data_IF_174680931862
#
_entry.id   IF_174680931862
#
_cell.length_a   1.000
_cell.length_b   1.000
_cell.length_c   1.000
_cell.angle_alpha   90.00
_cell.angle_beta   90.00
_cell.angle_gamma   90.00
#
_symmetry.space_group_name_H-M   'P 1'
#
loop_
_entity.id
_entity.type
_entity.pdbx_description
1 polymer ?
#
# COMPACT_ATOMS: atom_id res chain seq x y z
N UNK A 1 1.15 -21.33 -14.66
CA UNK A 1 -0.38 -21.49 -15.74
C UNK A 1 -0.88 -20.53 -15.76
N UNK A 2 -1.38 -19.82 -14.73
CA UNK A 2 -1.94 -18.13 -15.34
C UNK A 2 -1.06 -17.41 -15.92
N UNK A 3 -0.30 -17.11 -15.82
CA UNK A 3 0.78 -16.28 -16.75
C UNK A 3 0.57 -16.83 -18.56
N UNK A 4 0.18 -18.01 -19.19
CA UNK A 4 0.20 -18.55 -20.21
C UNK A 4 -1.49 -18.16 -20.89
N UNK A 5 -2.47 -17.78 -19.82
CA UNK A 5 -3.29 -17.46 -19.93
C UNK A 5 -4.01 -16.47 -20.41
N UNK A 6 -3.23 -15.36 -19.68
CA UNK A 6 -3.00 -13.84 -19.24
C UNK A 6 -2.40 -13.46 -21.15
N UNK A 7 -1.32 -14.26 -21.50
CA UNK A 7 -0.21 -13.98 -22.91
C UNK A 7 -1.07 -14.12 -24.27
N UNK A 8 -1.46 -15.31 -24.22
CA UNK A 8 -2.73 -15.99 -25.18
C UNK A 8 -3.91 -15.41 -25.63
N UNK A 9 -4.06 -14.30 -24.61
CA UNK A 9 -5.96 -14.06 -24.93
C UNK A 9 -5.67 -12.63 -25.71
N UNK A 10 -6.37 -12.81 -27.22
CA UNK A 10 -6.80 -11.46 -27.71
C UNK A 10 -8.16 -10.43 -27.05
N UNK A 11 -8.57 -11.35 -26.05
CA UNK A 11 -10.13 -10.44 -25.47
C UNK A 11 -9.50 -9.76 -23.63
N UNK A 12 -9.94 -8.76 -23.08
CA UNK A 12 -9.88 -8.91 -21.62
C UNK A 12 -10.09 -9.94 -20.99
N UNK A 13 -9.55 -10.98 -20.27
CA UNK A 13 -10.33 -11.93 -19.34
C UNK A 13 -10.73 -11.17 -18.18
N UNK A 14 -12.38 -10.91 -18.41
CA UNK A 14 -13.10 -10.21 -17.47
C UNK A 14 -13.35 -11.55 -16.77
N UNK A 15 -13.11 -11.66 -15.20
CA UNK A 15 -13.74 -12.60 -14.16
C UNK A 15 -15.34 -12.65 -14.31
N UNK A 16 -15.62 -11.92 -14.41
CA UNK A 16 -17.35 -11.68 -14.44
C UNK A 16 -17.93 -11.46 -15.75
N UNK A 17 -18.81 -12.17 -16.27
CA UNK A 17 -19.03 -12.49 -17.63
C UNK A 17 -19.50 -10.68 -18.05
N UNK A 18 -20.17 -10.11 -17.05
CA UNK A 18 -20.92 -8.61 -17.03
C UNK A 18 -20.28 -7.82 -16.33
N UNK A 19 -19.00 -7.33 -16.43
CA UNK A 19 -17.97 -6.30 -15.80
C UNK A 19 -19.20 -4.93 -15.76
N UNK A 20 -18.72 -4.64 -14.48
CA UNK A 20 -19.56 -3.35 -13.82
C UNK A 20 -18.33 -2.36 -13.89
N UNK A 21 -18.38 -1.24 -15.32
CA UNK A 21 -17.66 0.02 -14.99
C UNK A 21 -18.05 1.19 -14.57
N UNK A 22 -17.37 1.50 -13.76
CA UNK A 22 -17.46 2.64 -13.13
C UNK A 22 -16.47 4.07 -13.77
N UNK A 23 -16.99 4.61 -14.00
CA UNK A 23 -16.85 6.00 -14.22
C UNK A 23 -16.43 7.38 -13.39
N UNK A 24 -14.20 7.10 -13.19
CA UNK A 24 -13.87 8.43 -12.24
C UNK A 24 -13.76 9.41 -13.29
N UNK A 25 -14.20 10.23 -12.55
CA UNK A 25 -14.28 11.73 -12.94
C UNK A 25 -12.86 12.38 -12.80
N UNK A 26 -12.06 11.45 -12.15
CA UNK A 26 -10.32 12.01 -12.06
C UNK A 26 -10.18 10.57 -11.11
N UNK A 27 -9.06 10.35 -11.27
CA UNK A 27 -8.08 9.92 -10.46
C UNK A 27 -7.41 10.15 -9.20
N UNK A 28 -7.95 9.34 -7.90
CA UNK A 28 -7.12 9.87 -6.58
C UNK A 28 -5.33 10.00 -7.10
N UNK A 29 -4.84 11.21 -6.00
CA UNK A 29 -3.76 11.47 -6.32
C UNK A 29 -3.04 10.04 -5.42
N UNK A 30 -2.42 9.22 -6.11
CA UNK A 30 -1.64 8.07 -5.77
C UNK A 30 0.14 8.81 -5.61
N UNK A 31 0.87 8.13 -4.45
CA UNK A 31 2.43 8.03 -4.72
C UNK A 31 3.10 7.75 -5.67
N UNK A 32 3.73 8.32 -6.58
CA UNK A 32 4.53 7.92 -7.62
C UNK A 32 5.01 6.64 -7.59
N UNK A 33 5.59 5.70 -8.14
CA UNK A 33 6.25 4.84 -8.03
C UNK A 33 7.46 4.76 -8.95
N UNK A 34 8.57 5.19 -8.80
CA UNK A 34 9.89 5.04 -9.86
C UNK A 34 10.37 3.36 -10.10
N UNK A 35 9.82 2.92 -9.67
CA UNK A 35 10.39 1.57 -10.25
C UNK A 35 11.22 1.14 -8.84
N UNK A 36 12.25 -0.24 -9.23
CA UNK A 36 13.21 -0.62 -8.58
C UNK A 36 14.55 -0.33 -8.40
N UNK A 37 15.48 -0.52 -7.94
CA UNK A 37 16.69 0.10 -7.71
C UNK A 37 17.12 -1.24 -7.02
N UNK A 38 18.68 -1.61 -7.18
CA UNK A 38 19.54 -2.62 -6.86
C UNK A 38 20.47 -1.75 -5.78
N UNK A 39 20.58 -2.28 -4.25
CA UNK A 39 21.45 -1.60 -3.30
C UNK A 39 22.34 -2.52 -2.82
N UNK A 40 23.17 -2.45 -2.66
CA UNK A 40 24.46 -2.95 -2.11
C UNK A 40 24.61 -3.18 -0.37
N UNK A 41 24.30 -4.79 0.06
CA UNK A 41 24.33 -4.95 1.91
C UNK A 41 26.10 -3.94 2.29
N UNK A 42 26.91 -3.62 1.43
CA UNK A 42 28.03 -2.58 2.05
C UNK A 42 27.36 -1.23 1.86
N UNK A 43 26.91 -0.68 1.06
CA UNK A 43 26.36 0.65 1.24
C UNK A 43 24.98 1.09 2.37
N UNK A 44 24.44 -0.31 2.46
CA UNK A 44 23.22 -0.01 3.61
C UNK A 44 24.28 -0.25 4.80
N UNK A 45 25.16 -0.79 5.15
CA UNK A 45 25.55 -1.46 6.58
C UNK A 45 26.70 0.37 6.76
N UNK A 46 27.22 0.77 6.06
CA UNK A 46 27.54 2.18 5.46
C UNK A 46 26.64 3.11 6.39
N UNK A 47 25.75 3.24 6.68
CA UNK A 47 24.58 3.89 7.36
C UNK A 47 24.86 4.40 8.39
N UNK A 48 24.85 5.69 9.22
CA UNK A 48 24.69 5.70 10.16
C UNK A 48 24.11 4.81 10.82
N UNK A 49 24.32 4.52 12.36
CA UNK A 49 23.58 3.98 13.16
C UNK A 49 22.38 4.09 13.24
N UNK A 50 21.67 5.26 13.41
CA UNK A 50 20.05 5.50 13.24
C UNK A 50 19.16 5.63 12.28
N UNK A 51 20.29 5.25 10.69
CA UNK A 51 19.70 5.11 9.74
C UNK A 51 19.64 3.72 8.54
N UNK A 52 20.64 2.37 9.42
CA UNK A 52 20.92 1.50 9.70
C UNK A 52 19.51 0.47 9.36
N UNK A 53 19.33 -0.62 8.37
CA UNK A 53 17.58 -1.26 8.78
C UNK A 53 17.94 -2.19 9.98
N UNK A 54 17.15 -2.12 10.82
CA UNK A 54 17.12 -3.14 11.62
C UNK A 54 17.25 -4.22 11.69
N UNK A 55 17.86 -5.21 12.30
CA UNK A 55 17.69 -6.84 12.36
C UNK A 55 16.47 -6.85 13.28
N UNK A 56 16.07 -7.93 12.66
CA UNK A 56 14.69 -8.46 13.43
C UNK A 56 14.53 -10.15 13.73
N UNK A 57 14.31 -10.76 14.83
CA UNK A 57 14.32 -12.35 14.68
C UNK A 57 12.67 -12.17 13.97
N UNK A 58 12.48 -13.29 12.95
CA UNK A 58 11.29 -13.79 12.95
C UNK A 58 11.42 -15.35 12.80
N UNK A 59 10.53 -16.20 13.52
CA UNK A 59 10.53 -17.72 13.14
C UNK A 59 11.85 -18.30 13.92
N UNK A 60 12.60 -17.54 14.78
CA UNK A 60 13.98 -18.09 15.59
C UNK A 60 15.02 -17.44 14.14
N UNK A 61 14.81 -17.30 13.00
CA UNK A 61 15.49 -16.62 11.98
C UNK A 61 15.88 -15.53 12.23
N UNK A 62 17.12 -15.21 12.29
CA UNK A 62 17.82 -13.24 12.25
C UNK A 62 17.97 -13.39 10.86
N UNK A 63 16.91 -12.16 10.72
CA UNK A 63 17.60 -11.28 9.46
C UNK A 63 17.70 -9.61 9.43
N UNK A 64 19.26 -9.44 8.89
CA UNK A 64 20.07 -8.46 8.92
C UNK A 64 20.32 -8.16 7.77
N UNK A 65 20.53 -7.02 7.23
CA UNK A 65 21.48 -6.51 6.25
C UNK A 65 22.79 -6.63 6.50
N UNK A 66 23.42 -7.88 5.52
CA UNK A 66 24.80 -8.55 5.53
C UNK A 66 25.74 -7.97 3.86
N UNK A 67 26.64 -7.39 4.53
CA UNK A 67 27.53 -6.64 3.69
C UNK A 67 27.91 -6.97 2.07
N UNK A 68 27.45 -9.03 2.27
CA UNK A 68 27.89 -9.28 1.04
C UNK A 68 27.09 -9.94 0.26
N UNK A 69 25.25 -9.16 0.50
CA UNK A 69 24.38 -9.25 -0.50
C UNK A 69 24.29 -8.58 -1.20
N UNK A 70 23.10 -8.15 -2.18
CA UNK A 70 22.56 -7.61 -2.81
C UNK A 70 21.15 -7.35 -2.30
N UNK A 71 20.20 -6.04 -1.78
CA UNK A 71 19.02 -5.90 -1.92
C UNK A 71 18.26 -4.89 -2.76
N UNK A 72 16.97 -5.53 -3.09
CA UNK A 72 15.87 -4.33 -4.15
C UNK A 72 15.35 -3.29 -2.95
N UNK A 73 15.20 -1.70 -3.21
CA UNK A 73 14.65 -1.26 -3.01
C UNK A 73 13.49 -0.96 -3.92
N UNK A 74 12.01 -0.39 -3.57
CA UNK A 74 11.11 0.13 -4.32
C UNK A 74 12.00 1.90 -3.78
N UNK A 75 11.83 2.64 -5.45
CA UNK A 75 11.99 4.23 -4.88
C UNK A 75 10.58 4.62 -5.42
N UNK A 76 9.99 5.94 -4.43
CA UNK A 76 9.20 6.61 -4.31
C UNK A 76 9.06 7.93 -4.39
N UNK A 77 7.82 8.67 -4.93
CA UNK A 77 7.72 9.99 -4.74
C UNK A 77 8.20 10.38 -3.07
N UNK A 78 9.23 11.04 -3.03
CA UNK A 78 9.29 12.08 -1.58
C UNK A 78 8.42 13.37 -0.97
N UNK A 79 7.53 12.69 -0.15
CA UNK A 79 5.98 13.39 0.05
C UNK A 79 6.53 14.04 1.42
N UNK A 80 6.60 15.47 1.59
CA UNK A 80 7.06 16.25 2.88
C UNK A 80 6.51 15.37 3.64
N UNK A 81 7.16 15.47 4.64
CA UNK A 81 5.98 15.17 6.55
C UNK A 81 5.62 16.74 6.72
N UNK A 82 4.43 17.25 6.28
CA UNK A 82 3.53 18.02 7.24
C UNK A 82 2.59 17.25 8.27
N UNK A 83 2.76 17.19 9.25
CA UNK A 83 1.73 17.11 10.70
C UNK A 83 0.76 15.74 10.31
N UNK A 84 0.13 15.76 11.12
CA UNK A 84 -0.68 14.49 11.29
C UNK A 84 -2.25 15.17 10.26
N UNK A 85 -2.82 13.87 9.39
CA UNK A 85 -4.11 14.28 8.64
C UNK A 85 -4.63 15.06 9.60
N UNK A 86 -5.77 15.94 9.56
CA UNK A 86 -6.46 16.92 10.11
C UNK A 86 -7.91 16.03 10.09
N UNK A 87 -8.01 15.80 8.24
CA UNK A 87 -9.30 15.47 7.71
C UNK A 87 -9.72 14.45 7.06
N UNK A 88 -10.04 13.17 7.57
CA UNK A 88 -10.33 11.65 7.11
C UNK A 88 -11.07 12.29 5.47
N UNK A 89 -11.52 12.84 5.19
CA UNK A 89 -12.02 13.17 4.10
C UNK A 89 -11.36 13.29 2.67
N UNK A 90 -10.06 13.79 2.92
CA UNK A 90 -8.65 13.95 2.19
C UNK A 90 -8.43 12.42 2.00
N UNK A 91 -8.70 10.98 2.37
CA UNK A 91 -8.70 9.90 1.63
C UNK A 91 -9.77 9.21 1.47
N UNK A 92 -10.34 9.96 1.26
CA UNK A 92 -11.90 9.50 0.66
C UNK A 92 -11.23 8.87 -1.07
N UNK A 93 -11.33 9.96 -1.77
CA UNK A 93 -10.93 9.16 -3.54
C UNK A 93 -9.85 8.06 -3.28
N UNK A 94 -8.92 7.75 -3.09
CA UNK A 94 -7.78 6.73 -2.67
C UNK A 94 -8.63 5.37 -2.63
N UNK A 95 -9.38 5.58 -1.02
CA UNK A 95 -10.35 4.92 -0.68
C UNK A 95 -11.32 3.98 -1.47
N UNK A 96 -12.00 5.08 -2.35
CA UNK A 96 -13.16 4.58 -3.26
C UNK A 96 -12.31 3.55 -3.77
N UNK A 97 -11.73 4.65 -4.52
CA UNK A 97 -10.22 3.89 -5.58
C UNK A 97 -10.31 2.22 -5.67
N UNK A 98 -9.46 2.18 -4.53
CA UNK A 98 -8.83 0.55 -4.07
C UNK A 98 -10.13 -0.13 -3.69
N UNK A 99 -11.14 0.30 -3.10
CA UNK A 99 -12.65 -0.35 -2.82
C UNK A 99 -13.04 -1.22 -4.41
N UNK A 100 -13.67 0.16 -5.81
CA UNK A 100 -13.83 -0.02 -6.77
C UNK A 100 -12.85 -0.93 -7.37
N UNK A 101 -11.39 -0.89 -6.92
CA UNK A 101 -10.55 -1.78 -7.64
C UNK A 101 -10.34 -3.52 -6.70
N UNK A 102 -11.50 -3.36 -5.91
CA UNK A 102 -11.62 -4.95 -5.37
C UNK A 102 -10.72 -4.74 -4.00
N UNK A 103 -9.94 -4.06 -3.77
CA UNK A 103 -9.28 -4.07 -2.55
C UNK A 103 -9.72 -4.29 -1.94
N UNK A 104 -9.39 -4.66 -0.33
CA UNK A 104 -9.98 -4.62 1.39
C UNK A 104 -8.95 -3.78 2.08
N UNK A 105 -9.50 -3.40 2.92
CA UNK A 105 -9.06 -2.70 4.10
C UNK A 105 -8.67 -3.72 5.62
N UNK A 106 -7.39 -3.13 6.15
CA UNK A 106 -7.36 -3.56 7.25
C UNK A 106 -7.73 -1.90 7.98
N UNK A 107 -7.63 -2.45 9.63
CA UNK A 107 -8.16 -1.02 10.22
C UNK A 107 -7.31 0.37 9.80
N UNK A 108 -7.50 1.17 9.20
CA UNK A 108 -6.67 1.96 8.78
C UNK A 108 -5.38 2.90 10.11
N UNK A 109 -4.28 3.38 9.88
CA UNK A 109 -3.02 3.80 10.31
C UNK A 109 -2.69 4.84 10.15
N UNK A 110 -3.30 5.70 10.77
CA UNK A 110 -3.19 7.28 10.07
C UNK A 110 -1.59 7.73 9.94
N UNK A 111 -0.57 7.19 10.34
CA UNK A 111 0.62 7.08 10.24
C UNK A 111 1.18 6.33 8.86
N UNK A 112 0.35 5.88 7.85
CA UNK A 112 0.34 5.34 6.42
C UNK A 112 -0.07 6.53 5.22
N UNK A 113 -0.11 7.47 5.80
CA UNK A 113 -1.06 8.68 5.04
C UNK A 113 -0.31 10.34 5.37
N UNK A 114 -0.57 11.03 4.04
CA UNK A 114 0.24 11.89 3.99
C UNK A 114 -0.99 12.75 4.53
N UNK A 115 -0.21 14.40 5.19
CA UNK A 115 -1.40 15.66 5.33
C UNK A 115 -2.69 15.72 4.27
N UNK A 116 -2.16 15.70 3.05
CA UNK A 116 -3.07 15.48 1.88
C UNK A 116 -3.96 14.36 1.40
N UNK A 117 -4.03 13.57 2.49
CA UNK A 117 -4.78 12.14 2.02
C UNK A 117 -3.92 11.51 0.88
N UNK A 118 -2.73 11.17 0.97
CA UNK A 118 -2.10 9.98 -0.04
C UNK A 118 -1.45 9.10 0.76
N UNK A 119 -1.87 8.10 0.07
CA UNK A 119 -1.05 6.81 0.74
C UNK A 119 0.31 6.74 0.85
N UNK A 120 1.08 6.52 1.88
CA UNK A 120 2.45 6.55 1.73
C UNK A 120 2.68 4.70 2.17
N UNK A 121 2.02 3.95 2.70
CA UNK A 121 2.28 2.74 3.24
C UNK A 121 1.46 2.20 2.63
N UNK A 122 1.78 1.14 1.65
CA UNK A 122 0.18 0.32 0.86
C UNK A 122 0.29 -1.15 1.63
N UNK A 123 0.70 -1.15 3.17
CA UNK A 123 0.01 -1.94 4.17
C UNK A 123 -1.22 -1.89 4.45
N UNK A 124 -2.21 -1.23 4.08
CA UNK A 124 -3.44 -0.67 4.91
C UNK A 124 -4.35 -0.95 3.97
N UNK A 125 -4.07 -1.53 2.45
CA UNK A 125 -4.56 -2.03 1.65
C UNK A 125 -4.35 -3.77 1.43
N UNK A 126 -5.67 -4.60 0.90
CA UNK A 126 -5.00 -5.83 0.73
C UNK A 126 -5.12 -5.92 -0.64
N UNK A 127 -4.54 -6.52 -1.52
CA UNK A 127 -4.88 -6.76 -2.75
C UNK A 127 -5.81 -8.22 -3.02
N UNK A 128 -6.81 -8.00 -4.26
CA UNK A 128 -7.91 -8.74 -4.34
C UNK A 128 -7.52 -10.28 -4.38
N UNK A 129 -6.23 -10.32 -4.95
CA UNK A 129 -5.67 -12.01 -5.00
C UNK A 129 -4.92 -12.64 -3.77
N UNK A 130 -4.55 -11.57 -2.57
CA UNK A 130 -3.79 -12.00 -1.59
C UNK A 130 -4.73 -12.46 -0.66
N UNK A 131 -4.23 -14.16 0.31
CA UNK A 131 -4.84 -14.88 0.87
C UNK A 131 -5.21 -14.11 2.16
N UNK A 132 -4.97 -12.72 2.61
CA UNK A 132 -5.88 -12.11 3.71
C UNK A 132 -7.04 -11.38 3.05
N UNK A 133 -7.38 -11.50 1.90
CA UNK A 133 -8.77 -10.95 1.47
C UNK A 133 -9.59 -11.75 2.14
N UNK A 134 -11.08 -10.92 2.20
CA UNK A 134 -11.82 -11.23 2.86
C UNK A 134 -13.37 -10.84 1.94
N UNK A 135 -14.09 -11.07 1.89
CA UNK A 135 -15.36 -10.27 1.21
C UNK A 135 -16.01 -9.19 2.40
N UNK A 136 -16.21 -10.36 4.14
CA UNK A 136 -16.17 -9.07 5.22
C UNK A 136 -15.61 -7.62 4.95
N UNK A 137 -14.19 -7.80 4.88
CA UNK A 137 -13.48 -6.29 4.87
C UNK A 137 -13.40 -5.99 3.53
N UNK A 138 -14.07 -6.23 2.33
CA UNK A 138 -14.15 -5.91 1.23
C UNK A 138 -15.32 -4.91 1.52
N UNK A 139 -16.58 -5.52 2.34
CA UNK A 139 -17.83 -5.12 2.11
C UNK A 139 -17.50 -3.74 3.52
N UNK A 140 -16.31 -3.98 4.35
CA UNK A 140 -16.78 -2.93 5.04
C UNK A 140 -15.93 -1.75 4.81
N UNK A 141 -14.85 -1.67 3.95
CA UNK A 141 -14.16 -0.50 3.35
C UNK A 141 -15.17 0.11 2.30
N UNK A 142 -16.42 -0.17 2.09
CA UNK A 142 -17.49 0.31 1.40
C UNK A 142 -18.47 1.70 2.37
N UNK A 143 -18.50 1.69 3.79
CA UNK A 143 -19.08 1.82 4.91
C UNK A 143 -18.47 2.74 5.90
N UNK A 144 -17.08 2.76 5.92
CA UNK A 144 -16.19 2.95 6.96
C UNK A 144 -15.22 4.30 6.32
N UNK A 145 -15.78 5.97 6.25
CA UNK A 145 -14.86 6.85 6.20
C UNK A 145 -15.00 7.82 7.41
N UNK A 146 -16.01 7.75 8.06
CA UNK A 146 -16.78 8.54 9.02
C UNK A 146 -16.84 7.67 10.43
N UNK A 147 -15.62 8.24 11.02
CA UNK A 147 -15.47 7.99 12.55
C UNK A 147 -14.11 8.01 13.03
N UNK A 148 -12.82 9.00 12.86
CA UNK A 148 -12.59 9.13 13.50
C UNK A 148 -12.69 9.36 14.96
N UNK A 149 -11.71 8.46 15.70
CA UNK A 149 -11.86 8.97 17.22
C UNK A 149 -11.76 10.02 17.68
N UNK A 150 -12.96 10.74 18.22
CA UNK A 150 -12.33 12.15 19.23
C UNK A 150 -11.19 12.01 19.68
N UNK A 151 -10.67 12.87 19.34
CA UNK A 151 -9.48 13.18 20.08
C UNK A 151 -9.67 13.55 21.74
N UNK A 152 -9.33 12.46 22.16
CA UNK A 152 -9.66 12.37 24.33
C UNK A 152 -9.44 13.23 24.38
N UNK A 153 -9.66 14.36 24.77
CA UNK A 153 -8.71 15.62 25.62
C UNK A 153 -8.45 14.92 26.73
N UNK A 154 -7.17 14.39 27.47
CA UNK A 154 -6.68 14.47 28.64
C UNK A 154 -6.20 15.90 29.39
#
# INVERSE_FOLDING_TARGET
MIHTAVQDSSEPIYLNPEPKTYTSTSLPRLRECFGWISVSGKELSSLRRGMRPPGGTLDNIVRQILPSEHYYAIIYEFLPQGGLLTDADLMRPSLDFFWLAGFCSVPLRLENWSESGVLIDVADIICPWHAGWSESRHAFGKYHVLSLPEASSR
#
